data_IF_431419279318
#
_entry.id   IF_431419279318
#
_cell.length_a   1.000
_cell.length_b   1.000
_cell.length_c   1.000
_cell.angle_alpha   90.00
_cell.angle_beta   90.00
_cell.angle_gamma   90.00
#
_symmetry.space_group_name_H-M   'P 1'
#
loop_
_entity.id
_entity.type
_entity.pdbx_description
1 polymer ?
#
# COMPACT_ATOMS: atom_id res chain seq x y z
N UNK A 1 8.55 -9.79 16.29
CA UNK A 1 7.02 -9.43 15.68
C UNK A 1 5.86 -9.62 16.88
N UNK A 2 5.38 -10.83 17.17
CA UNK A 2 4.36 -10.82 18.46
C UNK A 2 4.58 -10.33 19.50
N UNK A 3 6.05 -9.75 19.95
CA UNK A 3 6.20 -9.14 21.11
C UNK A 3 5.84 -8.08 20.92
N UNK A 4 5.99 -7.22 20.15
CA UNK A 4 5.89 -5.86 19.32
C UNK A 4 4.30 -5.56 19.37
N UNK A 5 3.29 -6.86 19.46
CA UNK A 5 2.08 -6.56 19.44
C UNK A 5 1.21 -6.75 17.68
N UNK A 6 2.40 -7.16 17.06
CA UNK A 6 1.00 -7.61 15.86
C UNK A 6 0.62 -9.02 15.99
N UNK A 7 -0.20 -8.77 15.13
CA UNK A 7 -0.96 -10.49 14.91
C UNK A 7 -0.01 -11.01 13.60
N UNK A 8 0.02 -12.08 14.07
CA UNK A 8 0.86 -12.78 12.69
C UNK A 8 0.18 -13.90 12.18
N UNK A 9 -0.31 -14.31 11.01
CA UNK A 9 -1.52 -15.22 10.66
C UNK A 9 -0.70 -16.00 9.67
N UNK A 10 -0.10 -17.30 9.57
CA UNK A 10 0.18 -17.68 8.29
C UNK A 10 -1.10 -18.52 7.37
N UNK A 11 -0.12 -18.18 6.13
CA UNK A 11 -1.28 -18.19 4.72
C UNK A 11 -0.56 -19.63 4.33
N UNK A 12 -1.59 -19.75 2.77
CA UNK A 12 -0.85 -21.06 2.46
C UNK A 12 0.22 -20.33 1.33
N UNK A 13 0.70 -21.03 0.91
CA UNK A 13 2.24 -21.28 0.14
C UNK A 13 3.33 -20.43 1.24
N UNK A 14 3.03 -19.97 2.38
CA UNK A 14 4.18 -19.85 3.18
C UNK A 14 4.49 -17.88 3.30
N UNK A 15 3.32 -18.01 3.11
CA UNK A 15 2.53 -16.47 3.32
C UNK A 15 2.60 -15.76 4.46
N UNK A 16 2.57 -14.63 4.95
CA UNK A 16 2.37 -14.51 6.23
C UNK A 16 1.51 -13.43 6.63
N UNK A 17 0.44 -13.19 6.64
CA UNK A 17 -0.66 -12.00 6.89
C UNK A 17 0.16 -11.21 8.53
N UNK A 18 0.34 -9.95 8.60
CA UNK A 18 0.46 -8.68 9.67
C UNK A 18 -0.31 -7.86 9.89
N UNK A 19 -0.77 -8.48 10.82
CA UNK A 19 -1.89 -6.70 10.94
C UNK A 19 -1.77 -6.16 12.59
N UNK A 20 -1.80 -4.91 12.65
CA UNK A 20 -1.82 -4.14 13.90
C UNK A 20 -2.64 -2.44 13.54
N UNK A 21 -3.01 -2.31 14.32
CA UNK A 21 -3.94 -0.80 14.15
C UNK A 21 -4.68 -0.05 12.92
N UNK A 22 -5.86 -1.79 13.34
CA UNK A 22 -6.32 -1.89 11.83
C UNK A 22 -5.75 -1.74 10.51
N UNK A 23 -4.74 -1.75 9.92
CA UNK A 23 -3.99 -2.13 8.95
C UNK A 23 -3.33 -3.63 9.12
N UNK A 24 -3.20 -4.14 7.88
CA UNK A 24 -2.85 -5.42 7.21
C UNK A 24 -1.63 -4.99 6.05
N UNK A 25 -0.83 -6.51 5.80
CA UNK A 25 0.05 -6.67 4.97
C UNK A 25 -0.05 -8.18 5.14
N UNK A 26 0.29 -8.93 3.50
CA UNK A 26 0.54 -9.77 3.68
C UNK A 26 2.30 -9.55 2.49
N UNK A 27 3.20 -10.68 3.96
CA UNK A 27 4.71 -10.78 3.25
C UNK A 27 4.44 -12.11 2.38
N UNK A 28 5.39 -12.63 1.63
CA UNK A 28 5.65 -13.79 1.34
C UNK A 28 7.23 -14.30 0.98
N UNK A 29 8.23 -15.30 1.02
CA UNK A 29 9.11 -15.66 0.94
C UNK A 29 9.69 -15.40 -0.69
N UNK A 30 10.44 -14.69 -0.50
CA UNK A 30 11.14 -14.56 -2.35
C UNK A 30 12.54 -15.33 -1.88
N UNK A 31 12.53 -15.72 -3.65
CA UNK A 31 14.04 -16.72 -4.17
C UNK A 31 15.28 -16.35 -3.54
N UNK A 32 15.50 -14.56 -3.22
CA UNK A 32 16.28 -14.07 -3.31
C UNK A 32 16.81 -13.86 -1.16
N UNK A 33 15.66 -14.39 -0.93
CA UNK A 33 15.99 -14.86 0.47
C UNK A 33 15.58 -13.45 1.41
N UNK A 34 15.22 -12.36 0.95
CA UNK A 34 14.48 -11.03 1.61
C UNK A 34 13.06 -11.19 1.54
N UNK A 35 12.49 -11.21 2.41
CA UNK A 35 10.85 -10.95 2.58
C UNK A 35 10.47 -10.38 1.56
N UNK A 36 9.35 -9.95 0.14
CA UNK A 36 8.73 -9.24 -0.32
C UNK A 36 7.17 -9.31 -0.12
N UNK A 37 6.84 -8.10 -0.01
CA UNK A 37 5.02 -8.01 -0.05
C UNK A 37 4.14 -8.31 -1.09
N UNK A 38 4.14 -9.71 -0.55
CA UNK A 38 2.72 -10.19 -1.49
C UNK A 38 1.10 -9.28 -1.70
N UNK A 39 1.09 -8.53 -0.60
CA UNK A 39 0.00 -7.26 -0.83
C UNK A 39 0.59 -6.06 0.46
N UNK A 40 0.75 -4.86 -0.09
CA UNK A 40 1.48 -4.00 0.57
C UNK A 40 0.35 -3.47 1.75
N UNK A 41 1.40 -2.87 2.43
CA UNK A 41 0.35 -1.75 3.46
C UNK A 41 -0.66 -1.55 3.25
N UNK A 42 -1.81 -1.75 4.03
CA UNK A 42 -3.31 -0.68 3.35
C UNK A 42 -4.39 -0.78 5.06
N UNK A 43 -5.26 -0.67 4.77
CA UNK A 43 -6.26 -0.88 6.12
C UNK A 43 -7.35 -2.47 5.43
N UNK A 44 -7.52 -2.11 6.66
CA UNK A 44 -8.37 -3.75 7.14
C UNK A 44 -9.73 -3.42 6.58
N UNK A 45 -10.30 -3.59 5.88
CA UNK A 45 -11.85 -3.83 5.66
C UNK A 45 -12.54 -4.65 5.37
N UNK A 46 -13.40 -5.09 6.19
CA UNK A 46 -14.04 -6.67 6.15
C UNK A 46 -12.88 -8.07 6.42
N UNK A 47 -12.71 -8.63 5.43
CA UNK A 47 -11.78 -10.03 5.34
C UNK A 47 -10.16 -9.38 4.47
N UNK A 48 -10.73 -7.95 3.63
CA UNK A 48 -9.40 -7.57 2.49
C UNK A 48 -8.64 -6.42 2.89
N UNK A 49 -7.60 -6.16 2.54
CA UNK A 49 -6.59 -5.15 2.43
C UNK A 49 -6.91 -4.03 1.83
N UNK A 50 -7.63 -3.20 2.00
CA UNK A 50 -7.84 -1.90 1.21
C UNK A 50 -6.51 -1.12 1.08
N UNK A 51 -6.00 -0.55 -0.20
CA UNK A 51 -4.90 0.33 -0.74
C UNK A 51 -5.17 1.32 -0.77
N UNK A 52 -4.02 2.35 -0.02
CA UNK A 52 -4.09 3.73 -0.26
C UNK A 52 -4.22 4.55 -1.36
N UNK A 53 -5.34 5.32 -1.81
CA UNK A 53 -5.35 6.00 -3.45
C UNK A 53 -5.49 7.31 -3.60
N UNK A 54 -4.75 7.83 -4.36
CA UNK A 54 -4.66 9.52 -4.23
C UNK A 54 -5.38 10.05 -5.53
N UNK A 55 -6.92 10.53 -5.27
CA UNK A 55 -7.52 11.38 -6.45
C UNK A 55 -7.25 12.90 -6.54
N UNK A 56 -6.61 13.31 -6.36
CA UNK A 56 -6.03 15.10 -5.99
C UNK A 56 -6.37 15.43 -5.26
N UNK A 57 -7.74 15.59 -4.73
CA UNK A 57 -8.21 16.72 -3.67
C UNK A 57 -8.16 15.80 -2.31
N UNK A 58 -8.99 14.34 -2.25
CA UNK A 58 -9.14 13.40 -1.27
C UNK A 58 -8.41 11.90 -1.47
N UNK A 59 -7.92 11.62 -0.63
CA UNK A 59 -7.23 10.10 -0.48
C UNK A 59 -8.63 9.11 0.16
N UNK A 60 -8.33 7.90 -0.42
CA UNK A 60 -9.20 7.11 -0.20
C UNK A 60 -9.00 5.26 -0.75
N UNK A 61 -9.72 4.88 0.63
CA UNK A 61 -8.66 3.39 1.04
C UNK A 61 -10.31 2.77 -0.27
N UNK A 62 -8.89 1.81 -1.10
CA UNK A 62 -9.69 1.20 -2.53
C UNK A 62 -9.64 -0.32 -2.30
N UNK A 63 -10.89 -1.35 -2.21
CA UNK A 63 -10.21 -2.30 -2.46
C UNK A 63 -11.28 -3.30 -3.60
N UNK A 64 -10.94 -4.20 -4.34
CA UNK A 64 -11.94 -4.63 -5.23
C UNK A 64 -13.19 -4.40 -5.24
N UNK A 65 -13.74 -4.11 -3.85
CA UNK A 65 -15.50 -3.72 -3.99
C UNK A 65 -16.13 -2.45 -3.63
N UNK A 66 -15.41 -1.77 -3.29
CA UNK A 66 -15.37 -0.68 -2.23
C UNK A 66 -14.53 0.50 -2.09
N UNK A 67 -15.03 1.83 -2.23
CA UNK A 67 -14.18 3.34 -2.35
C UNK A 67 -14.99 3.49 -1.25
N UNK A 68 -13.86 4.15 0.16
CA UNK A 68 -14.42 4.44 1.33
C UNK A 68 -13.22 6.03 1.34
N UNK A 69 -13.97 7.00 1.70
CA UNK A 69 -12.91 8.58 2.04
C UNK A 69 -11.56 8.22 3.01
N UNK A 70 -10.77 8.24 2.58
CA UNK A 70 -9.39 8.19 3.79
C UNK A 70 -9.30 8.98 5.28
N UNK A 71 -9.93 8.93 6.01
CA UNK A 71 -9.70 9.30 7.38
C UNK A 71 -8.08 9.83 7.67
N UNK A 72 -8.25 11.10 8.21
CA UNK A 72 -6.62 11.48 8.80
C UNK A 72 -6.10 10.74 9.63
N UNK A 73 -6.39 10.06 10.66
CA UNK A 73 -6.40 8.64 11.90
C UNK A 73 -6.37 7.49 11.58
N UNK A 74 -6.73 7.11 9.77
CA UNK A 74 -6.66 5.86 9.39
C UNK A 74 -5.04 6.34 8.91
N UNK A 75 -5.04 7.48 8.18
CA UNK A 75 -3.25 7.83 7.79
C UNK A 75 -2.78 7.51 8.50
N UNK A 76 -2.36 8.02 10.13
CA UNK A 76 -1.58 8.20 10.57
C UNK A 76 -1.36 6.61 11.20
N UNK A 77 -2.43 5.84 11.41
CA UNK A 77 -2.22 4.71 11.86
C UNK A 77 -1.62 3.61 10.85
N UNK A 78 -2.05 3.54 9.37
CA UNK A 78 -1.00 3.12 8.82
C UNK A 78 0.30 3.33 8.44
N UNK A 79 0.69 4.70 8.93
CA UNK A 79 2.02 5.09 8.54
C UNK A 79 2.93 4.82 10.16
N UNK A 80 2.22 4.83 10.80
CA UNK A 80 2.67 4.37 12.46
C UNK A 80 3.07 2.89 12.17
N UNK A 81 2.28 2.15 11.15
CA UNK A 81 2.43 0.56 11.50
C UNK A 81 3.46 0.32 10.11
N UNK A 82 3.61 1.26 9.25
CA UNK A 82 4.27 0.76 8.33
C UNK A 82 5.92 1.21 8.74
N UNK A 83 6.22 2.38 10.11
CA UNK A 83 7.32 2.33 10.67
C UNK A 83 7.57 1.19 11.66
N UNK A 84 6.33 0.59 12.42
CA UNK A 84 6.92 -0.40 13.50
C UNK A 84 7.52 -1.80 12.75
N UNK A 85 6.69 -1.64 11.75
CA UNK A 85 6.34 -2.84 10.46
C UNK A 85 8.21 -3.95 10.20
N UNK A 86 8.84 -1.79 9.76
CA UNK A 86 9.91 -2.23 9.09
C UNK A 86 11.14 -2.66 10.38
N UNK A 87 10.80 -1.78 11.58
CA UNK A 87 11.70 -1.91 12.71
C UNK A 87 11.47 -3.30 13.19
N UNK A 88 10.72 -3.82 13.02
CA UNK A 88 10.45 -5.25 13.75
C UNK A 88 10.94 -6.62 12.68
N UNK A 89 10.95 -6.01 11.29
CA UNK A 89 11.16 -6.93 10.54
C UNK A 89 12.69 -6.97 10.20
N UNK A 90 13.89 -5.51 11.18
CA UNK A 90 14.97 -5.75 10.91
C UNK A 90 15.62 -5.60 9.49
N UNK A 91 14.40 -4.96 8.72
CA UNK A 91 15.10 -3.94 8.16
C UNK A 91 15.70 -2.92 7.89
N UNK A 92 17.14 -2.47 7.21
CA UNK A 92 17.98 -1.52 7.30
C UNK A 92 17.02 -0.64 6.58
N UNK A 93 16.60 0.11 7.61
CA UNK A 93 16.24 1.23 7.03
C UNK A 93 16.27 1.75 5.70
N UNK A 94 16.28 1.54 4.43
CA UNK A 94 16.32 2.17 2.80
C UNK A 94 15.64 3.29 3.17
N UNK A 95 16.34 4.62 3.65
CA UNK A 95 15.44 6.18 3.44
C UNK A 95 15.48 6.27 2.43
N UNK A 96 15.48 5.91 1.25
CA UNK A 96 14.51 5.98 0.17
C UNK A 96 13.46 5.43 0.00
N UNK A 97 12.52 4.53 0.36
CA UNK A 97 11.30 4.14 0.66
C UNK A 97 10.31 4.78 1.59
N UNK A 98 11.35 5.70 2.60
CA UNK A 98 10.50 6.50 3.54
C UNK A 98 10.37 7.72 2.89
N UNK A 99 10.44 8.03 1.97
CA UNK A 99 9.79 9.59 1.32
C UNK A 99 9.22 9.44 -0.48
N UNK A 100 8.56 8.56 -0.65
CA UNK A 100 7.86 7.67 -1.61
C UNK A 100 6.25 7.76 -1.15
N UNK A 101 5.77 9.43 -0.98
CA UNK A 101 4.55 9.78 -0.85
C UNK A 101 3.47 8.93 -0.59
N UNK A 102 2.39 9.18 0.45
CA UNK A 102 1.39 8.53 1.14
C UNK A 102 0.18 7.71 0.28
N UNK A 103 0.54 7.25 -1.15
CA UNK A 103 -0.34 7.53 -2.07
C UNK A 103 0.32 6.60 -3.09
N UNK A 104 -0.43 5.18 -3.23
CA UNK A 104 0.38 4.06 -3.75
C UNK A 104 -0.33 3.92 -5.08
N UNK A 105 -0.90 4.94 -5.44
CA UNK A 105 -1.38 4.82 -6.71
C UNK A 105 -1.49 6.69 -6.86
N UNK A 106 -1.18 7.18 -8.30
CA UNK A 106 -1.87 8.56 -8.45
C UNK A 106 -2.58 8.31 -9.79
N UNK A 107 -3.82 8.56 -9.71
CA UNK A 107 -4.43 9.02 -10.86
C UNK A 107 -4.90 10.43 -11.00
N UNK A 108 -3.82 10.73 -11.39
CA UNK A 108 -4.54 12.11 -11.98
C UNK A 108 -4.84 12.37 -13.17
N UNK A 109 -6.03 12.78 -13.28
CA UNK A 109 -7.06 13.28 -14.26
C UNK A 109 -6.27 13.99 -15.42
N UNK A 110 -5.70 13.79 -16.16
CA UNK A 110 -5.59 14.51 -17.40
C UNK A 110 -6.47 15.39 -17.65
N UNK A 111 -6.29 16.63 -17.53
CA UNK A 111 -7.17 17.57 -18.41
C UNK A 111 -7.02 17.17 -20.17
N UNK A 112 -8.39 16.70 -20.44
CA UNK A 112 -8.65 16.26 -21.95
C UNK A 112 -7.81 17.34 -23.07
N UNK A 113 -7.10 17.11 -23.90
CA UNK A 113 -6.89 18.36 -24.88
C UNK A 113 -5.28 18.74 -25.07
N UNK A 114 -4.87 18.04 -24.65
CA UNK A 114 -3.25 17.79 -25.36
C UNK A 114 -2.89 16.02 -26.11
N UNK A 115 -3.94 15.71 -26.90
CA UNK A 115 -3.19 14.60 -27.58
C UNK A 115 -2.23 15.44 -29.10
N UNK A 116 -0.93 14.96 -29.26
CA UNK A 116 -0.31 15.16 -29.68
C UNK A 116 -0.36 15.35 -31.46
N UNK A 117 -0.31 16.49 -32.26
CA UNK A 117 -1.23 16.26 -33.70
C UNK A 117 -1.06 15.23 -34.46
N UNK A 118 -2.08 14.27 -34.61
CA UNK A 118 -2.13 13.25 -35.68
C UNK A 118 -1.12 13.99 -36.76
N UNK A 119 0.00 12.72 -36.99
CA UNK A 119 1.30 13.41 -38.30
C UNK A 119 -0.18 12.79 -39.64
N UNK A 120 -0.64 13.96 -40.79
CA UNK A 120 -1.16 14.00 -41.72
C UNK A 120 -0.21 13.25 -42.82
N UNK A 121 -0.48 11.99 -43.19
CA UNK A 121 0.11 11.67 -44.18
C UNK A 121 -0.57 12.17 -45.54
N UNK A 122 0.88 12.33 -46.92
CA UNK A 122 -0.18 12.74 -47.71
C UNK A 122 -0.60 11.58 -48.92
N UNK A 123 -1.70 12.18 -49.55
CA UNK A 123 -1.84 11.07 -50.16
C UNK A 123 -1.29 10.09 -51.51
#
# INVERSE_FOLDING_TARGET
>A
MKEAGFTVQAEDGGRVRVSKHGCATVIEPSPSGEPQFALRPGMEIGENIAHLVDQGFQKFWQDDDRRLPALSAQLQALHRFGQELREGMGLTALYNEALGTVSSRYHYDRLEGREKPKRRQPF
#
